data_IF_440152658118
#
_entry.id   IF_440152658118
#
_cell.length_a   1.000
_cell.length_b   1.000
_cell.length_c   1.000
_cell.angle_alpha   90.00
_cell.angle_beta   90.00
_cell.angle_gamma   90.00
#
_symmetry.space_group_name_H-M   'P 1'
#
loop_
_entity.id
_entity.type
_entity.pdbx_description
1 polymer ?
#
# COMPACT_ATOMS: atom_id res chain seq x y z
N UNK A 1 -19.15 1.68 20.16
CA UNK A 1 -17.63 1.63 19.52
C UNK A 1 -18.00 2.02 18.53
N UNK A 2 -16.92 2.87 17.41
CA UNK A 2 -17.17 3.13 16.24
C UNK A 2 -16.67 1.74 14.97
N UNK A 3 -17.72 1.11 13.76
CA UNK A 3 -17.04 0.06 13.65
C UNK A 3 -15.78 0.70 13.11
N UNK A 4 -14.10 0.00 12.48
CA UNK A 4 -13.28 0.29 11.79
C UNK A 4 -13.65 0.18 10.42
N UNK A 5 -13.49 1.36 9.62
CA UNK A 5 -13.78 1.16 8.09
C UNK A 5 -12.59 0.80 7.66
N UNK A 6 -12.83 -0.07 6.74
CA UNK A 6 -11.73 -0.49 5.97
C UNK A 6 -11.10 -0.20 4.82
N UNK A 7 -9.81 0.45 4.56
CA UNK A 7 -9.46 0.78 3.17
C UNK A 7 -8.23 0.32 2.82
N UNK A 8 -8.11 0.14 1.59
CA UNK A 8 -7.28 -0.56 0.93
C UNK A 8 -6.95 -0.05 0.23
N UNK A 9 -5.11 0.14 -0.80
CA UNK A 9 -4.73 0.47 -1.53
C UNK A 9 -3.52 -0.63 -2.73
N UNK A 10 -2.92 -0.37 -3.61
CA UNK A 10 -3.02 -1.41 -4.48
C UNK A 10 -2.20 -0.89 -6.18
N UNK A 11 -1.22 -0.97 -6.35
CA UNK A 11 -0.53 -0.96 -8.03
C UNK A 11 -1.39 -1.24 -8.97
N UNK A 12 -2.19 -2.61 -8.88
CA UNK A 12 -2.50 -2.78 -9.55
C UNK A 12 -3.81 -2.38 -9.94
N UNK A 13 -3.82 -1.58 -11.82
CA UNK A 13 -4.81 -1.42 -12.28
C UNK A 13 -6.28 -2.33 -12.16
N UNK A 14 -5.81 -3.36 -12.06
CA UNK A 14 -7.41 -4.62 -12.20
C UNK A 14 -8.06 -4.35 -10.88
N UNK A 15 -7.22 -3.77 -9.94
CA UNK A 15 -8.27 -3.41 -8.28
C UNK A 15 -9.34 -2.78 -8.74
N UNK A 16 -10.14 -2.51 -7.99
CA UNK A 16 -11.34 -1.43 -8.23
C UNK A 16 -12.14 -1.74 -6.64
N UNK A 17 -12.37 -0.37 -6.56
CA UNK A 17 -13.66 -0.48 -5.08
C UNK A 17 -14.78 -1.74 -5.68
N UNK A 18 -15.34 -1.62 -6.73
CA UNK A 18 -16.52 -2.52 -7.13
C UNK A 18 -15.60 -3.71 -6.92
N UNK A 19 -14.73 -4.36 -7.39
CA UNK A 19 -14.21 -5.93 -7.43
C UNK A 19 -14.19 -6.27 -6.11
N UNK A 20 -13.32 -5.40 -5.47
CA UNK A 20 -12.89 -5.58 -3.73
C UNK A 20 -14.49 -5.63 -2.91
N UNK A 21 -15.25 -4.77 -2.84
CA UNK A 21 -16.34 -4.72 -2.24
C UNK A 21 -17.61 -6.24 -2.42
N UNK A 22 -17.48 -6.56 -4.11
CA UNK A 22 -18.19 -8.32 -4.50
C UNK A 22 -17.32 -9.12 -3.84
N UNK A 23 -15.91 -9.42 -3.73
CA UNK A 23 -15.15 -10.08 -3.28
C UNK A 23 -15.23 -10.26 -1.65
N UNK A 24 -15.60 -9.18 -0.99
CA UNK A 24 -16.01 -9.51 0.36
C UNK A 24 -17.44 -9.59 0.88
N UNK A 25 -17.70 -10.56 1.09
CA UNK A 25 -18.84 -11.09 1.20
C UNK A 25 -19.43 -10.69 2.46
N UNK A 26 -18.90 -9.75 3.38
CA UNK A 26 -19.53 -9.54 4.59
C UNK A 26 -20.20 -8.18 5.05
N UNK A 27 -19.81 -7.39 3.50
CA UNK A 27 -21.14 -5.64 3.46
C UNK A 27 -20.34 -4.85 3.87
N UNK A 28 -19.18 -4.84 4.29
CA UNK A 28 -17.62 -3.58 4.49
C UNK A 28 -17.63 -2.90 2.88
N UNK A 29 -18.29 -1.80 3.46
CA UNK A 29 -17.99 -0.14 2.43
C UNK A 29 -16.69 -0.27 2.88
N UNK A 30 -15.99 -0.81 2.26
CA UNK A 30 -14.52 -0.84 1.59
C UNK A 30 -13.81 0.22 0.70
N UNK A 31 -13.22 1.31 1.04
CA UNK A 31 -13.00 2.45 -0.19
C UNK A 31 -11.64 2.07 -0.47
N UNK A 32 -11.19 2.48 -1.74
CA UNK A 32 -9.96 1.98 -2.37
C UNK A 32 -9.34 3.31 -3.02
N UNK A 33 -8.04 3.05 -3.24
CA UNK A 33 -6.78 4.26 -3.97
C UNK A 33 -5.77 3.29 -4.53
N UNK A 34 -5.52 4.04 -5.72
CA UNK A 34 -4.35 3.52 -7.12
C UNK A 34 -3.28 4.00 -5.89
N UNK A 35 -2.27 2.99 -5.50
CA UNK A 35 -1.09 3.93 -5.07
C UNK A 35 0.27 2.81 -5.35
N UNK A 36 1.31 3.30 -5.89
CA UNK A 36 2.41 2.80 -5.94
C UNK A 36 2.97 3.28 -4.55
N UNK A 37 3.19 2.50 -3.95
CA UNK A 37 4.28 2.71 -2.51
C UNK A 37 5.48 2.74 -3.14
N UNK A 38 6.21 3.10 -4.36
CA UNK A 38 7.26 3.74 -4.16
C UNK A 38 7.55 4.82 -4.67
N UNK A 39 6.20 5.64 -4.95
CA UNK A 39 6.17 7.18 -4.88
C UNK A 39 5.57 7.62 -3.74
N UNK A 40 6.29 8.43 -3.45
CA UNK A 40 6.14 9.26 -2.02
C UNK A 40 4.73 10.33 -2.44
N UNK A 41 4.51 10.64 -3.71
CA UNK A 41 3.31 11.55 -3.80
C UNK A 41 2.06 10.64 -3.73
N UNK A 42 2.26 9.46 -4.37
CA UNK A 42 1.31 8.77 -4.32
C UNK A 42 0.82 8.08 -2.72
N UNK A 43 1.83 7.75 -1.97
CA UNK A 43 1.83 7.62 -0.53
C UNK A 43 0.78 8.89 0.55
N UNK A 44 1.49 9.79 -0.01
CA UNK A 44 1.16 11.12 0.82
C UNK A 44 -0.25 11.14 0.11
N UNK A 45 -1.21 11.38 -0.49
CA UNK A 45 -2.29 11.16 -1.14
C UNK A 45 -3.05 10.68 -0.91
N UNK A 46 -2.61 8.80 -0.51
CA UNK A 46 -3.40 7.86 -0.11
C UNK A 46 -3.76 8.27 1.55
N UNK A 47 -2.75 8.77 2.28
CA UNK A 47 -2.88 9.25 3.58
C UNK A 47 -4.03 10.44 3.85
N UNK A 48 -3.73 11.23 3.15
CA UNK A 48 -4.61 12.18 2.95
C UNK A 48 -6.08 11.93 2.80
N UNK A 49 -6.45 11.14 1.73
CA UNK A 49 -7.70 10.81 1.50
C UNK A 49 -8.35 10.28 2.34
N UNK A 50 -7.73 9.22 3.09
CA UNK A 50 -7.79 8.56 4.42
C UNK A 50 -8.65 9.81 5.48
N UNK A 51 -7.43 10.24 5.84
CA UNK A 51 -7.61 11.20 7.02
C UNK A 51 -8.43 12.60 6.39
N UNK A 52 -8.73 12.59 5.57
CA UNK A 52 -9.92 13.48 4.74
C UNK A 52 -11.43 13.45 5.15
N UNK A 53 -11.82 11.86 4.66
CA UNK A 53 -12.60 11.07 4.20
C UNK A 53 -13.62 10.36 5.68
N UNK A 54 -12.31 10.34 6.63
CA UNK A 54 -13.18 9.18 7.92
C UNK A 54 -12.60 10.23 9.45
N UNK A 55 -11.65 11.13 8.61
CA UNK A 55 -11.21 12.14 10.05
C UNK A 55 -9.88 11.72 10.65
N UNK A 56 -9.74 10.27 10.42
CA UNK A 56 -8.36 9.76 11.60
C UNK A 56 -7.74 8.13 10.91
N UNK A 57 -6.27 8.16 10.73
CA UNK A 57 -6.03 7.13 10.32
C UNK A 57 -5.31 6.17 11.93
N UNK A 58 -6.32 5.13 12.76
CA UNK A 58 -5.84 4.93 13.22
C UNK A 58 -4.86 3.53 13.13
N UNK A 59 -4.49 2.67 12.35
CA UNK A 59 -4.23 2.06 12.00
C UNK A 59 -3.55 1.79 10.69
N UNK A 60 -2.48 1.56 10.00
CA UNK A 60 -2.00 1.31 8.76
C UNK A 60 -0.67 -0.13 8.70
N UNK A 61 -1.13 -0.62 7.65
CA UNK A 61 -0.51 -2.29 7.29
C UNK A 61 0.50 -1.63 6.24
N UNK A 62 1.61 -1.69 5.88
CA UNK A 62 2.43 -1.44 5.04
C UNK A 62 2.97 -3.03 4.44
N UNK A 63 1.79 -3.46 3.82
CA UNK A 63 2.02 -4.71 3.43
C UNK A 63 2.48 -4.70 2.39
N UNK A 64 2.55 -3.87 1.17
CA UNK A 64 3.35 -4.49 -0.31
C UNK A 64 4.47 -4.69 0.11
N UNK A 65 4.62 -5.74 -1.07
CA UNK A 65 5.99 -6.47 -1.04
C UNK A 65 6.06 -7.61 -2.48
N UNK A 66 7.47 -7.25 -2.76
CA UNK A 66 7.99 -8.40 -3.41
C UNK A 66 9.16 -9.53 -3.29
N UNK A 67 9.13 -10.60 -3.40
CA UNK A 67 10.62 -11.41 -3.40
C UNK A 67 11.72 -11.38 -4.27
N UNK A 68 11.87 -10.31 -5.59
CA UNK A 68 12.08 -10.67 -6.42
C UNK A 68 12.43 -11.67 -7.54
N UNK A 69 13.26 -11.97 -8.32
CA UNK A 69 13.27 -13.11 -9.04
C UNK A 69 14.23 -14.30 -8.43
N UNK A 70 13.97 -15.94 -8.29
CA UNK A 70 14.49 -16.55 -7.33
C UNK A 70 16.33 -16.76 -8.53
N UNK A 71 17.03 -16.44 -7.75
CA UNK A 71 18.52 -16.55 -7.43
C UNK A 71 19.31 -16.93 -6.55
N UNK A 72 19.98 -18.30 -6.59
CA UNK A 72 21.07 -19.28 -6.12
C UNK A 72 22.47 -18.18 -5.92
N UNK A 73 22.94 -17.32 -6.35
CA UNK A 73 23.80 -17.06 -6.35
C UNK A 73 23.84 -15.11 -6.52
N UNK A 74 24.62 -14.52 -5.34
CA UNK A 74 24.08 -13.47 -5.08
C UNK A 74 24.91 -12.51 -6.46
N UNK A 75 26.01 -12.97 -6.82
CA UNK A 75 27.42 -12.22 -7.81
C UNK A 75 26.27 -12.21 -9.47
N UNK A 76 25.44 -12.84 -9.34
CA UNK A 76 24.84 -13.25 -10.73
C UNK A 76 23.15 -12.19 -10.70
N UNK A 77 23.39 -11.79 -9.64
CA UNK A 77 21.59 -10.72 -8.82
C UNK A 77 21.99 -10.09 -9.87
N UNK A 78 20.94 -9.56 -10.85
CA UNK A 78 21.14 -8.16 -10.80
C UNK A 78 20.64 -7.19 -10.44
N UNK A 79 21.05 -6.06 -10.09
CA UNK A 79 21.07 -4.76 -9.14
C UNK A 79 19.90 -4.27 -9.16
N UNK A 80 19.04 -4.28 -10.95
CA UNK A 80 17.74 -3.89 -10.68
C UNK A 80 16.61 -4.44 -10.10
N UNK A 81 17.01 -5.72 -10.15
CA UNK A 81 16.04 -6.42 -8.67
C UNK A 81 16.17 -6.18 -7.48
N UNK A 82 17.47 -6.05 -7.27
CA UNK A 82 17.60 -5.91 -5.80
C UNK A 82 17.35 -4.26 -5.69
N UNK A 83 17.12 -3.58 -6.09
CA UNK A 83 16.78 -2.14 -6.28
C UNK A 83 15.40 -2.00 -5.91
N UNK A 84 14.74 -2.38 -6.89
CA UNK A 84 12.75 -2.92 -7.22
C UNK A 84 12.64 -3.53 -6.13
N UNK A 85 13.12 -4.21 -5.05
CA UNK A 85 12.70 -4.92 -4.33
C UNK A 85 12.94 -3.98 -2.75
N UNK A 86 14.28 -3.31 -2.78
CA UNK A 86 14.53 -2.27 -1.85
C UNK A 86 13.41 -1.09 -1.74
N UNK A 87 13.03 -0.71 -2.72
CA UNK A 87 12.19 0.27 -3.53
C UNK A 87 10.81 0.10 -2.65
N UNK A 88 10.29 -1.08 -2.99
CA UNK A 88 8.44 -1.65 -2.56
C UNK A 88 9.07 -1.92 -0.91
N UNK A 89 9.46 -2.72 -0.57
CA UNK A 89 9.68 -3.53 0.97
C UNK A 89 10.40 -2.58 2.23
N UNK A 90 11.05 -1.71 1.65
CA UNK A 90 12.22 -0.72 2.55
C UNK A 90 11.47 0.51 2.39
N UNK A 91 11.99 1.37 0.95
CA UNK A 91 11.30 2.73 1.17
C UNK A 91 9.95 2.91 1.10
N UNK A 92 8.87 2.04 0.37
CA UNK A 92 7.48 1.57 0.52
C UNK A 92 6.73 1.70 1.89
N UNK A 93 7.33 1.03 3.11
CA UNK A 93 7.18 1.02 4.41
C UNK A 93 7.84 2.59 5.19
N UNK A 94 9.12 2.90 4.50
CA UNK A 94 9.59 4.18 5.01
C UNK A 94 8.88 5.80 4.66
N UNK A 95 8.61 5.52 3.64
CA UNK A 95 6.99 6.62 2.73
C UNK A 95 5.36 6.64 3.74
N UNK A 96 5.47 5.08 3.97
CA UNK A 96 4.21 5.37 4.45
C UNK A 96 3.82 5.35 6.32
N UNK A 97 5.39 5.08 6.96
CA UNK A 97 5.27 5.78 8.28
C UNK A 97 5.89 7.05 8.13
N UNK A 98 6.84 7.82 7.45
CA UNK A 98 6.59 9.02 7.17
C UNK A 98 5.60 9.75 7.25
N UNK A 99 4.38 9.45 6.34
CA UNK A 99 3.20 10.65 5.87
C UNK A 99 1.99 9.98 7.06
N UNK A 100 1.94 8.60 7.70
CA UNK A 100 1.14 8.38 8.99
C UNK A 100 1.19 9.34 10.21
N UNK A 101 2.69 9.64 10.31
CA UNK A 101 3.18 10.69 11.54
C UNK A 101 3.17 12.05 11.09
N UNK A 102 2.31 12.32 10.14
CA UNK A 102 2.83 14.13 9.37
C UNK A 102 1.16 14.40 9.94
N UNK A 103 -0.03 12.75 9.60
CA UNK A 103 -1.05 13.44 9.03
C UNK A 103 -2.42 13.68 10.12
#
# INVERSE_FOLDING_TARGET
MQPFTPYSCDNRETISEENLNESLNDGLNMCYFHCDVTREDDVSLAVAFVVTKFGTLDIMVNNAGIAGTPCPDIHEFELSTFEKVFDINVKGVFLGMKHLLES
#
